data_IF_297783110367
#
_entry.id   IF_297783110367
#
_cell.length_a   1.000
_cell.length_b   1.000
_cell.length_c   1.000
_cell.angle_alpha   90.00
_cell.angle_beta   90.00
_cell.angle_gamma   90.00
#
_symmetry.space_group_name_H-M   'P 1'
#
loop_
_entity.id
_entity.type
_entity.pdbx_description
1 polymer ?
#
# COMPACT_ATOMS: atom_id res chain seq x y z
N UNK A 1 -1.81 -15.79 18.68
CA UNK A 1 -0.72 -16.57 18.10
C UNK A 1 0.20 -15.89 18.15
N UNK A 2 1.92 -16.31 18.08
CA UNK A 2 3.02 -15.42 18.13
C UNK A 2 3.13 -15.30 16.09
N UNK A 3 3.94 -14.63 16.11
CA UNK A 3 4.33 -14.22 14.80
C UNK A 3 5.61 -15.06 14.58
N UNK A 4 5.79 -14.90 12.92
CA UNK A 4 7.19 -16.05 13.15
C UNK A 4 8.34 -15.31 12.78
N UNK A 5 9.46 -16.08 13.46
CA UNK A 5 11.06 -15.53 13.12
C UNK A 5 11.23 -15.28 12.09
N UNK A 6 12.06 -13.67 12.10
CA UNK A 6 12.83 -13.38 10.59
C UNK A 6 13.79 -14.47 10.41
N UNK A 7 14.94 -15.11 11.70
CA UNK A 7 15.88 -15.34 11.82
C UNK A 7 15.74 -17.08 10.57
N UNK A 8 14.48 -17.23 10.61
CA UNK A 8 14.39 -18.14 9.75
C UNK A 8 13.28 -18.27 8.62
N UNK A 9 13.13 -17.19 8.18
CA UNK A 9 12.39 -16.70 7.00
C UNK A 9 13.30 -16.40 5.64
N UNK A 10 13.03 -16.93 4.60
CA UNK A 10 13.94 -16.34 3.21
C UNK A 10 13.76 -15.03 3.29
N UNK A 11 14.92 -13.94 3.13
CA UNK A 11 14.77 -12.97 3.13
C UNK A 11 15.69 -12.47 1.88
N UNK A 12 15.49 -11.75 0.67
CA UNK A 12 16.44 -11.28 -0.66
C UNK A 12 15.61 -9.65 -0.77
N UNK A 13 17.53 -9.17 -1.27
CA UNK A 13 16.74 -7.99 -1.32
C UNK A 13 17.37 -8.07 -3.25
N UNK A 14 16.86 -7.31 -3.96
CA UNK A 14 17.09 -6.81 -5.31
C UNK A 14 17.40 -5.32 -5.75
N UNK A 15 18.49 -5.32 -6.37
CA UNK A 15 18.30 -3.68 -6.38
C UNK A 15 17.23 -3.04 -7.65
N UNK A 16 16.84 -1.73 -7.26
CA UNK A 16 15.66 -1.36 -8.51
C UNK A 16 16.86 -0.05 -8.96
N UNK A 17 16.11 0.32 -10.46
CA UNK A 17 16.78 1.30 -11.23
C UNK A 17 16.14 2.61 -10.38
N UNK A 18 17.02 3.46 -10.27
CA UNK A 18 16.79 4.53 -9.83
C UNK A 18 17.07 5.70 -10.71
N UNK A 19 16.41 5.82 -11.23
CA UNK A 19 16.23 7.38 -12.67
C UNK A 19 16.66 8.67 -11.78
N UNK A 20 17.43 9.39 -12.07
CA UNK A 20 17.04 11.21 -12.10
C UNK A 20 16.05 11.68 -11.46
N UNK A 21 16.09 12.26 -10.51
CA UNK A 21 14.30 12.30 -10.27
C UNK A 21 13.73 13.15 -11.21
N UNK A 22 14.62 14.21 -11.57
CA UNK A 22 13.89 15.16 -12.71
C UNK A 22 13.56 14.68 -13.98
N UNK A 23 14.61 13.44 -14.41
CA UNK A 23 13.72 13.19 -15.51
C UNK A 23 12.58 12.21 -15.08
N UNK A 24 12.25 11.75 -14.15
CA UNK A 24 10.82 10.85 -13.66
C UNK A 24 9.84 12.13 -13.68
N UNK A 25 10.10 13.23 -12.92
CA UNK A 25 9.38 14.63 -12.93
C UNK A 25 8.77 14.63 -14.31
N UNK A 26 9.67 15.13 -15.82
CA UNK A 26 9.56 14.99 -17.02
C UNK A 26 8.66 13.72 -17.22
N UNK A 27 9.18 12.84 -17.05
CA UNK A 27 8.52 11.48 -17.88
C UNK A 27 6.89 11.43 -17.05
N UNK A 28 6.63 11.41 -15.80
CA UNK A 28 5.01 11.68 -14.95
C UNK A 28 4.54 12.79 -16.08
N UNK A 29 4.72 13.83 -16.04
CA UNK A 29 3.98 15.53 -16.35
C UNK A 29 3.93 14.92 -18.00
N UNK A 30 4.43 14.36 -18.76
CA UNK A 30 3.93 14.08 -19.90
C UNK A 30 3.24 13.20 -20.06
N UNK A 31 3.22 11.98 -19.41
CA UNK A 31 2.47 10.28 -19.54
C UNK A 31 1.11 10.58 -18.59
N UNK A 32 1.16 10.80 -18.09
CA UNK A 32 -0.15 11.28 -16.62
C UNK A 32 -1.29 11.97 -18.01
N UNK A 33 -1.18 13.09 -18.77
CA UNK A 33 -1.93 13.63 -19.37
C UNK A 33 -2.96 12.71 -20.32
N UNK A 34 -2.28 11.73 -20.67
CA UNK A 34 -3.06 11.01 -21.54
C UNK A 34 -4.30 10.32 -20.43
N UNK A 35 -3.99 10.17 -19.18
CA UNK A 35 -5.49 10.00 -18.30
C UNK A 35 -6.26 11.00 -17.31
N UNK A 36 -5.84 11.89 -17.53
CA UNK A 36 -6.12 13.32 -17.05
C UNK A 36 -5.83 14.66 -17.33
N UNK A 37 -6.90 15.17 -17.62
CA UNK A 37 -6.58 16.33 -18.18
C UNK A 37 -5.92 17.77 -17.34
N UNK A 38 -5.85 17.95 -15.96
CA UNK A 38 -4.93 18.70 -15.44
C UNK A 38 -3.80 17.55 -14.44
N UNK A 39 -2.51 17.88 -15.22
CA UNK A 39 -1.08 16.83 -14.60
C UNK A 39 -0.35 18.44 -14.46
N UNK A 40 0.40 18.28 -12.75
CA UNK A 40 1.37 19.23 -12.49
C UNK A 40 2.32 18.02 -12.03
N UNK A 41 3.58 18.15 -11.92
CA UNK A 41 4.69 16.85 -11.26
C UNK A 41 5.79 18.20 -11.20
N UNK A 42 6.43 17.78 -9.80
CA UNK A 42 7.89 18.59 -9.56
C UNK A 42 8.65 17.77 -8.88
N UNK A 43 9.86 18.14 -8.87
CA UNK A 43 10.85 17.52 -7.39
C UNK A 43 10.42 18.84 -6.11
N UNK A 44 9.76 18.48 -5.04
CA UNK A 44 9.18 19.43 -3.85
C UNK A 44 9.52 18.78 -2.62
N UNK A 45 10.14 19.73 -1.95
CA UNK A 45 10.04 19.39 -0.21
C UNK A 45 8.75 18.59 0.05
N UNK A 46 9.07 18.06 0.51
CA UNK A 46 7.65 16.82 1.42
C UNK A 46 7.30 17.78 2.26
N UNK A 47 6.17 18.11 2.50
CA UNK A 47 5.14 18.59 3.65
C UNK A 47 5.37 17.69 4.15
N UNK A 48 5.21 18.33 5.71
CA UNK A 48 5.11 17.53 6.85
C UNK A 48 3.97 16.55 6.85
N UNK A 49 4.48 15.40 6.77
CA UNK A 49 3.60 14.15 6.91
C UNK A 49 2.94 13.88 8.24
N UNK A 50 2.73 14.31 8.92
CA UNK A 50 2.39 14.07 10.77
C UNK A 50 1.13 15.01 10.47
N UNK A 51 1.22 16.24 9.96
CA UNK A 51 -0.10 17.02 9.71
C UNK A 51 -0.93 16.66 8.84
N UNK A 52 -2.22 16.75 9.12
CA UNK A 52 -3.41 16.62 8.02
C UNK A 52 -3.08 17.49 6.58
N UNK A 53 -3.73 16.66 5.83
CA UNK A 53 -4.35 15.18 5.18
C UNK A 53 -3.87 14.21 5.64
N UNK A 54 -2.32 13.95 6.30
CA UNK A 54 -1.84 12.61 6.17
C UNK A 54 -1.37 11.98 7.10
N UNK A 55 -1.48 12.64 7.91
CA UNK A 55 -1.71 11.95 9.78
C UNK A 55 -0.53 10.65 9.77
N UNK A 56 1.10 10.93 9.06
CA UNK A 56 1.40 9.81 9.44
C UNK A 56 2.82 9.97 10.84
N UNK A 57 3.18 8.80 10.82
CA UNK A 57 3.52 8.99 12.04
C UNK A 57 5.88 9.28 12.08
N UNK A 58 5.22 10.47 10.53
CA UNK A 58 7.25 10.23 10.27
C UNK A 58 6.75 11.88 9.35
N UNK A 59 7.67 12.81 9.76
CA UNK A 59 7.73 14.16 8.75
C UNK A 59 7.63 14.00 7.57
N UNK A 60 8.11 13.18 6.98
CA UNK A 60 8.38 12.80 5.50
C UNK A 60 8.63 11.29 5.50
N UNK A 61 9.18 10.94 4.13
CA UNK A 61 9.27 9.97 3.02
C UNK A 61 10.80 9.50 2.84
N UNK A 62 11.94 10.27 3.34
CA UNK A 62 13.08 10.15 2.24
C UNK A 62 14.01 9.50 3.35
N UNK A 63 15.31 9.20 3.17
CA UNK A 63 16.45 8.55 3.62
C UNK A 63 16.08 7.08 3.24
N UNK A 64 17.41 6.48 3.06
CA UNK A 64 17.42 4.81 2.73
C UNK A 64 16.19 4.29 2.43
N UNK A 65 15.37 4.79 1.07
CA UNK A 65 14.14 4.30 0.80
C UNK A 65 14.42 2.92 0.12
N UNK A 66 13.62 2.28 0.30
CA UNK A 66 13.41 0.63 0.05
C UNK A 66 12.03 0.37 -0.01
N UNK A 67 11.07 -0.60 -0.71
CA UNK A 67 10.14 -1.42 -0.80
C UNK A 67 10.34 -2.75 0.24
N UNK A 68 9.64 -2.74 1.04
CA UNK A 68 9.39 -4.29 1.50
C UNK A 68 7.91 -5.25 0.91
N UNK A 69 8.30 -5.89 0.23
CA UNK A 69 7.28 -7.52 0.22
C UNK A 69 6.94 -8.34 1.05
N UNK A 70 6.26 -8.45 1.70
CA UNK A 70 6.20 -9.81 2.80
C UNK A 70 5.19 -10.73 2.14
N UNK A 71 5.89 -11.96 2.28
CA UNK A 71 4.17 -12.91 1.86
C UNK A 71 3.38 -12.73 0.77
N UNK A 72 2.25 -13.00 0.86
CA UNK A 72 1.37 -12.32 -0.65
C UNK A 72 0.29 -13.39 -1.08
N UNK A 73 -0.47 -12.84 -1.76
CA UNK A 73 -1.86 -13.61 -2.24
C UNK A 73 -1.72 -15.09 -1.81
N UNK A 74 -0.85 -15.69 -2.44
CA UNK A 74 -0.79 -17.44 -2.52
C UNK A 74 -1.02 -17.73 -0.50
N UNK A 75 -1.04 -16.44 0.27
CA UNK A 75 -0.98 -17.02 1.61
C UNK A 75 -2.80 -17.09 2.23
N UNK A 76 -3.33 -15.92 1.62
CA UNK A 76 -4.50 -15.61 1.61
C UNK A 76 -5.62 -16.85 1.48
N UNK A 77 -5.20 -17.00 -0.23
CA UNK A 77 -6.11 -18.07 -1.39
C UNK A 77 -5.23 -19.17 -1.97
N UNK A 78 -5.50 -20.28 -2.52
CA UNK A 78 -6.90 -20.18 -2.21
C UNK A 78 -7.39 -20.49 -1.09
N UNK A 79 -6.66 -20.78 0.24
CA UNK A 79 -7.14 -21.21 1.64
C UNK A 79 -6.09 -20.43 2.34
N UNK A 80 -6.70 -19.85 3.38
CA UNK A 80 -5.34 -18.89 4.09
C UNK A 80 -4.84 -19.57 4.86
N UNK A 81 -3.44 -19.41 5.07
CA UNK A 81 -2.18 -19.66 6.01
C UNK A 81 -2.30 -18.54 7.23
N UNK A 82 -3.17 -19.30 7.85
CA UNK A 82 -3.29 -18.50 9.25
C UNK A 82 -2.13 -18.21 10.08
N UNK A 83 -1.18 -18.83 10.25
CA UNK A 83 -0.10 -19.23 10.52
C UNK A 83 1.21 -18.02 9.99
N UNK A 84 0.92 -17.27 8.82
CA UNK A 84 1.19 -16.15 8.13
C UNK A 84 1.29 -15.06 9.02
N UNK A 85 2.00 -14.45 9.81
CA UNK A 85 1.64 -14.06 11.12
C UNK A 85 3.42 -13.08 11.01
N UNK A 86 3.25 -11.98 10.80
CA UNK A 86 4.27 -10.98 11.06
C UNK A 86 4.71 -10.15 11.91
N UNK A 87 5.41 -9.94 12.74
CA UNK A 87 5.49 -8.29 13.85
C UNK A 87 6.79 -7.74 12.88
N UNK A 88 5.88 -6.16 12.87
CA UNK A 88 6.62 -5.26 11.98
C UNK A 88 7.75 -4.75 12.60
N UNK A 89 7.66 -4.31 14.10
CA UNK A 89 8.60 -3.77 14.74
C UNK A 89 10.02 -4.60 14.88
N UNK A 90 9.54 -6.01 15.10
CA UNK A 90 10.58 -7.00 15.04
C UNK A 90 11.63 -7.14 13.56
N UNK A 91 10.50 -6.99 12.41
CA UNK A 91 11.24 -6.69 11.39
C UNK A 91 12.09 -5.83 10.81
N UNK A 92 12.08 -4.38 11.38
CA UNK A 92 12.66 -3.42 11.32
C UNK A 92 14.10 -3.59 12.41
N UNK A 93 13.55 -4.13 13.50
CA UNK A 93 14.65 -4.54 14.50
C UNK A 93 15.90 -5.50 13.47
N UNK A 94 15.19 -6.64 12.85
CA UNK A 94 15.71 -7.35 11.86
C UNK A 94 16.86 -7.20 10.70
N UNK A 95 16.22 -6.33 10.33
CA UNK A 95 16.69 -5.52 9.02
C UNK A 95 17.89 -4.16 9.69
N UNK A 96 18.15 -3.91 11.15
CA UNK A 96 19.17 -3.38 11.31
C UNK A 96 18.60 -1.55 11.10
N UNK A 97 17.33 -1.41 11.03
CA UNK A 97 16.51 -0.26 10.56
C UNK A 97 16.22 0.74 12.15
N UNK A 98 17.29 2.19 12.56
CA UNK A 98 16.66 2.69 13.11
C UNK A 98 17.76 3.85 13.03
N UNK A 99 17.38 5.22 12.50
CA UNK A 99 15.28 5.20 12.34
C UNK A 99 15.00 4.24 11.61
N UNK A 100 14.02 4.39 11.48
CA UNK A 100 12.98 3.84 10.34
C UNK A 100 11.73 3.92 9.95
N UNK A 101 10.74 4.36 9.07
CA UNK A 101 9.27 4.70 8.92
C UNK A 101 8.98 3.70 7.82
N UNK A 102 7.90 3.16 8.36
CA UNK A 102 7.10 1.94 7.32
C UNK A 102 5.80 2.30 7.19
N UNK A 103 5.38 2.55 5.66
CA UNK A 103 4.16 2.80 5.54
C UNK A 103 3.33 1.98 4.52
N UNK A 104 2.55 1.89 4.22
CA UNK A 104 2.04 0.89 3.12
C UNK A 104 0.65 -0.19 3.06
N UNK A 105 0.33 -1.09 2.40
CA UNK A 105 -1.01 -2.13 1.91
C UNK A 105 -0.41 -3.21 2.56
N UNK A 106 -1.41 -3.73 3.25
CA UNK A 106 -1.44 -5.04 3.82
C UNK A 106 -2.68 -5.65 4.62
N UNK A 107 -2.38 -7.27 4.76
CA UNK A 107 -3.89 -7.30 5.63
C UNK A 107 -3.24 -7.26 7.11
N UNK A 108 -4.44 -6.75 7.83
CA UNK A 108 -4.08 -6.17 8.81
C UNK A 108 -4.27 -7.81 10.13
N UNK A 109 -3.57 -7.47 11.26
CA UNK A 109 -3.53 -8.68 12.36
C UNK A 109 -4.78 -9.21 12.97
N UNK A 110 -5.32 -10.10 12.28
CA UNK A 110 -6.65 -10.79 12.33
C UNK A 110 -6.66 -11.42 13.33
N UNK A 111 -5.62 -11.92 14.38
CA UNK A 111 -5.96 -12.28 15.84
C UNK A 111 -6.33 -11.21 16.56
N UNK A 112 -6.00 -9.81 15.85
CA UNK A 112 -6.39 -8.75 16.87
C UNK A 112 -7.94 -8.59 17.31
N UNK A 113 -8.73 -8.65 16.10
CA UNK A 113 -9.94 -8.54 16.28
C UNK A 113 -11.05 -9.81 16.05
N UNK A 114 -10.32 -10.32 15.88
CA UNK A 114 -10.54 -12.04 15.34
C UNK A 114 -11.40 -12.22 14.07
N UNK A 115 -11.01 -11.14 12.93
CA UNK A 115 -11.86 -11.38 11.75
C UNK A 115 -10.76 -11.32 10.88
N UNK A 116 -10.86 -11.08 9.66
CA UNK A 116 -10.17 -10.60 8.62
C UNK A 116 -10.10 -9.09 8.56
N UNK A 117 -9.34 -8.08 8.05
CA UNK A 117 -9.01 -6.98 7.97
C UNK A 117 -8.32 -6.38 7.37
N UNK A 118 -8.14 -5.30 6.07
CA UNK A 118 -7.28 -4.61 5.67
C UNK A 118 -6.20 -3.65 6.60
N UNK A 119 -5.13 -3.64 6.58
CA UNK A 119 -3.93 -3.12 7.06
C UNK A 119 -3.77 -1.85 6.34
N UNK A 120 -3.56 -0.58 6.73
CA UNK A 120 -3.16 0.83 6.38
C UNK A 120 -2.37 1.26 7.50
N UNK A 121 -0.96 0.19 6.90
CA UNK A 121 0.70 0.10 7.89
C UNK A 121 0.96 1.57 8.16
N UNK A 122 1.15 2.49 9.05
CA UNK A 122 1.53 3.82 9.59
C UNK A 122 2.39 3.36 11.23
N UNK A 123 3.66 3.08 11.09
CA UNK A 123 4.68 2.65 12.02
C UNK A 123 6.27 3.19 12.28
N UNK A 124 6.16 3.81 13.16
CA UNK A 124 7.78 4.54 13.08
C UNK A 124 8.87 3.55 14.32
N UNK A 125 9.76 3.89 14.18
CA UNK A 125 10.78 3.06 14.59
C UNK A 125 11.66 4.09 15.06
N UNK A 126 12.21 4.62 16.42
CA UNK A 126 13.07 5.79 16.75
C UNK A 126 13.28 5.60 17.90
N UNK A 127 15.08 5.48 17.69
CA UNK A 127 15.83 5.23 19.31
C UNK A 127 15.37 4.05 19.98
N UNK A 128 14.99 2.76 19.73
CA UNK A 128 14.25 2.03 20.00
C UNK A 128 12.87 1.49 20.66
N UNK A 129 12.09 3.05 20.04
CA UNK A 129 10.79 3.42 20.57
C UNK A 129 9.70 3.50 19.61
N UNK A 130 8.93 2.61 19.22
CA UNK A 130 8.01 2.72 17.93
C UNK A 130 6.59 3.30 18.20
N UNK A 131 6.51 3.92 17.33
CA UNK A 131 4.94 4.91 17.23
C UNK A 131 4.45 4.16 16.39
N UNK A 132 3.28 3.82 16.76
CA UNK A 132 2.56 2.88 15.72
C UNK A 132 0.92 3.67 15.73
N UNK A 133 0.82 4.40 14.19
CA UNK A 133 -0.54 5.42 13.39
C UNK A 133 -1.13 3.79 12.58
N UNK A 134 -1.25 2.25 12.81
CA UNK A 134 -1.52 1.82 11.94
C UNK A 134 -3.01 1.51 12.18
N UNK A 135 -3.94 1.68 10.89
CA UNK A 135 -4.93 1.77 10.58
C UNK A 135 -6.14 0.31 10.21
N UNK A 136 -6.91 -0.22 10.62
CA UNK A 136 -7.33 -1.61 9.97
C UNK A 136 -8.82 -1.23 9.87
N UNK A 137 -9.66 -1.98 8.70
CA UNK A 137 -10.48 -1.96 8.14
C UNK A 137 -11.21 -3.11 8.44
N UNK A 138 -12.51 -3.16 9.07
CA UNK A 138 -13.10 -4.86 8.94
C UNK A 138 -14.30 -4.75 8.24
N UNK A 139 -15.12 -5.00 7.42
CA UNK A 139 -17.07 -5.66 7.15
C UNK A 139 -16.79 -5.95 8.44
N UNK A 140 -18.49 -4.60 8.71
CA UNK A 140 -19.46 -4.49 10.37
C UNK A 140 -20.74 -4.87 9.87
N UNK A 141 -22.02 -5.61 10.48
CA UNK A 141 -21.51 -6.01 11.55
C UNK A 141 -20.52 -7.62 10.41
N UNK A 142 -19.94 -8.34 11.72
CA UNK A 142 -18.83 -9.62 10.96
C UNK A 142 -20.34 -10.83 10.82
N UNK A 143 -19.67 -11.03 9.75
CA UNK A 143 -20.50 -12.08 8.91
C UNK A 143 -21.48 -11.60 8.16
N UNK A 144 -21.82 -10.27 8.23
CA UNK A 144 -22.66 -9.87 6.71
C UNK A 144 -22.56 -10.21 5.63
N UNK A 145 -23.19 -10.08 4.78
CA UNK A 145 -23.56 -10.92 3.35
C UNK A 145 -23.28 -9.57 2.62
N UNK A 146 -22.36 -9.66 1.72
CA UNK A 146 -22.07 -8.22 0.72
C UNK A 146 -23.57 -8.01 -0.29
N UNK A 147 -23.42 -6.49 0.20
CA UNK A 147 -24.06 -5.32 -0.58
C UNK A 147 -25.28 -5.56 0.80
N UNK A 148 -25.15 -6.02 2.20
CA UNK A 148 -25.90 -5.58 3.48
C UNK A 148 -24.92 -5.14 4.62
N UNK A 149 -23.62 -5.26 4.47
CA UNK A 149 -22.23 -5.03 5.06
C UNK A 149 -22.41 -3.47 5.18
N UNK A 150 -22.16 -3.03 6.09
CA UNK A 150 -21.15 -1.62 6.28
C UNK A 150 -19.50 -2.11 6.43
N UNK A 151 -18.50 -1.27 7.36
CA UNK A 151 -17.45 -0.72 7.33
C UNK A 151 -16.94 -0.49 8.62
N UNK A 152 -15.84 -1.10 9.24
CA UNK A 152 -15.29 -0.22 10.73
C UNK A 152 -14.33 -0.07 10.45
N UNK A 153 -13.72 1.25 10.58
CA UNK A 153 -11.93 1.43 10.66
C UNK A 153 -11.62 1.67 11.86
N UNK A 154 -10.92 0.91 12.95
CA UNK A 154 -9.88 0.94 13.80
C UNK A 154 -8.76 1.21 14.19
N UNK A 155 -8.17 2.23 14.72
CA UNK A 155 -6.56 2.31 15.04
C UNK A 155 -5.80 1.43 15.82
N UNK A 156 -4.82 0.92 15.56
CA UNK A 156 -4.08 -0.55 16.78
C UNK A 156 -3.55 0.13 17.48
N UNK A 157 -3.95 -0.61 19.15
CA UNK A 157 -3.27 -0.09 19.81
C UNK A 157 -1.26 0.10 19.93
N UNK A 158 -1.00 1.09 20.76
CA UNK A 158 0.97 0.73 20.69
C UNK A 158 1.46 -0.56 20.83
N UNK A 159 0.85 -1.45 21.04
CA UNK A 159 1.40 -2.50 22.04
C UNK A 159 1.22 -3.81 20.77
N UNK A 160 0.02 -3.58 19.03
CA UNK A 160 0.03 -4.28 17.99
C UNK A 160 0.51 -4.31 17.01
N UNK A 161 1.92 -4.56 16.84
CA UNK A 161 2.49 -4.37 15.49
C UNK A 161 2.71 -5.14 14.92
N UNK A 162 1.47 -6.44 14.51
CA UNK A 162 1.57 -7.16 13.75
C UNK A 162 0.84 -7.09 12.20
N UNK A 163 1.42 -7.31 11.47
CA UNK A 163 0.34 -7.67 10.14
C UNK A 163 -0.01 -9.02 9.39
N UNK A 164 -0.35 -9.23 8.90
CA UNK A 164 -0.83 -11.46 8.01
C UNK A 164 -0.77 -11.15 6.96
N UNK A 165 -0.09 -12.36 6.57
CA UNK A 165 -0.27 -12.98 5.40
C UNK A 165 0.39 -12.43 3.90
N UNK A 166 0.01 -10.92 4.12
CA UNK A 166 0.58 -9.93 2.69
C UNK A 166 1.20 -8.71 2.94
N UNK A 167 1.95 -8.49 2.46
CA UNK A 167 1.88 -6.62 2.79
C UNK A 167 3.00 -6.00 1.89
N UNK A 168 2.44 -4.97 1.80
CA UNK A 168 3.73 -3.93 0.58
C UNK A 168 3.86 -2.76 0.91
N UNK A 169 5.07 -2.58 1.49
CA UNK A 169 5.43 -1.35 1.80
C UNK A 169 6.65 -0.30 1.88
N UNK A 170 6.92 1.07 1.79
CA UNK A 170 7.46 2.05 1.77
C UNK A 170 8.79 1.55 2.99
N UNK A 171 10.06 1.29 3.15
CA UNK A 171 10.78 1.39 3.99
C UNK A 171 11.26 3.05 4.00
N UNK A 172 11.77 3.80 4.56
CA UNK A 172 12.75 4.94 4.64
C UNK A 172 13.11 5.27 6.05
N UNK A 173 13.87 5.67 6.13
CA UNK A 173 14.36 6.80 7.63
C UNK A 173 12.99 7.89 7.70
N UNK A 174 12.48 7.91 6.96
CA UNK A 174 11.48 9.22 7.52
C UNK A 174 11.39 10.58 7.97
N UNK A 175 12.51 11.08 6.99
CA UNK A 175 13.11 12.40 6.97
C UNK A 175 12.58 13.32 5.89
N UNK A 176 12.64 14.65 6.22
CA UNK A 176 12.18 16.08 5.36
C UNK A 176 13.37 15.45 4.51
N UNK A 177 12.29 15.91 3.02
CA UNK A 177 13.43 15.93 1.92
C UNK A 177 12.74 15.86 0.79
N UNK A 178 13.38 16.31 -0.63
CA UNK A 178 12.95 16.36 -1.93
C UNK A 178 12.03 15.04 -2.19
N UNK A 179 10.79 14.77 -2.90
CA UNK A 179 10.30 14.04 -3.31
C UNK A 179 9.44 14.31 -4.74
N UNK A 180 8.83 13.35 -5.28
CA UNK A 180 8.00 13.86 -6.50
C UNK A 180 6.57 14.03 -6.21
N UNK A 181 6.66 14.93 -6.16
CA UNK A 181 4.56 15.74 -6.05
C UNK A 181 4.08 15.38 -7.26
N UNK A 182 3.17 15.11 -7.49
CA UNK A 182 1.92 14.75 -8.66
C UNK A 182 0.74 15.45 -8.19
N UNK A 183 0.05 16.31 -8.85
CA UNK A 183 -1.26 16.51 -8.85
C UNK A 183 -1.78 16.16 -10.02
N UNK A 184 -3.07 15.51 -9.57
CA UNK A 184 -3.85 14.93 -11.15
C UNK A 184 -4.99 15.25 -10.84
N UNK A 185 -5.89 15.67 -11.80
CA UNK A 185 -7.68 15.98 -11.97
C UNK A 185 -8.08 16.06 -13.16
N UNK A 186 -9.50 15.30 -12.85
CA UNK A 186 -10.32 15.57 -13.77
C UNK A 186 -9.71 13.96 -15.06
N UNK A 187 -9.57 12.63 -14.65
CA UNK A 187 -9.44 11.67 -14.59
C UNK A 187 -10.39 11.37 -16.22
N UNK A 188 -9.71 11.31 -17.29
CA UNK A 188 -10.17 11.47 -18.76
C UNK A 188 -10.12 10.27 -19.64
N UNK A 189 -8.63 9.29 -19.34
CA UNK A 189 -8.93 8.32 -19.53
C UNK A 189 -8.80 6.77 -18.71
N UNK A 190 -8.64 5.84 -18.60
CA UNK A 190 -9.46 4.19 -17.94
C UNK A 190 -8.10 4.13 -17.15
N UNK A 191 -6.75 4.11 -17.02
CA UNK A 191 -6.61 4.15 -16.12
C UNK A 191 -6.19 5.05 -14.78
N UNK A 192 -6.72 4.25 -14.00
CA UNK A 192 -6.39 5.05 -12.16
C UNK A 192 -5.38 5.71 -11.66
N UNK A 193 -5.22 6.60 -11.26
CA UNK A 193 -4.49 7.25 -10.44
C UNK A 193 -2.38 6.26 -10.63
N UNK A 194 -3.04 5.83 -9.82
CA UNK A 194 -1.24 4.84 -9.49
C UNK A 194 -1.13 3.83 -10.86
N UNK A 195 -2.34 3.36 -11.49
CA UNK A 195 -1.88 2.13 -12.65
C UNK A 195 -1.14 3.43 -13.77
N UNK A 196 -1.50 4.63 -14.13
CA UNK A 196 -1.35 5.89 -14.48
C UNK A 196 0.01 6.14 -14.50
N UNK A 197 0.43 5.98 -13.51
CA UNK A 197 1.99 6.47 -13.20
C UNK A 197 2.82 5.26 -13.02
N UNK A 198 2.01 4.03 -12.70
CA UNK A 198 3.62 2.82 -12.62
C UNK A 198 3.18 2.53 -14.53
N UNK A 199 2.79 2.61 -15.52
CA UNK A 199 2.48 2.23 -16.97
C UNK A 199 3.02 3.59 -17.53
N UNK A 200 3.11 4.62 -17.20
CA UNK A 200 3.81 5.91 -17.65
C UNK A 200 5.31 5.28 -17.04
N UNK A 201 5.86 4.97 -15.97
CA UNK A 201 7.05 4.53 -15.67
C UNK A 201 7.84 3.32 -16.77
N UNK A 202 6.78 2.28 -16.87
CA UNK A 202 7.06 1.13 -17.40
C UNK A 202 7.39 1.19 -18.31
N UNK A 203 6.68 1.93 -19.44
CA UNK A 203 6.54 2.14 -21.32
C UNK A 203 7.56 3.17 -21.53
N UNK A 204 8.39 4.13 -20.22
CA UNK A 204 9.28 4.64 -20.43
C UNK A 204 10.74 3.83 -20.11
N UNK A 205 10.89 2.94 -19.16
CA UNK A 205 12.07 2.56 -18.88
C UNK A 205 12.16 1.38 -18.54
N UNK A 206 11.18 0.51 -19.71
CA UNK A 206 11.05 -1.08 -20.45
C UNK A 206 11.17 -1.88 -18.89
N UNK A 207 12.49 -3.10 -19.19
CA UNK A 207 13.20 -3.66 -18.28
C UNK A 207 13.80 -3.44 -17.14
N UNK A 208 14.00 -2.33 -17.12
CA UNK A 208 14.29 -1.50 -15.90
C UNK A 208 13.42 -0.77 -14.61
N UNK A 209 13.67 -1.68 -14.47
CA UNK A 209 12.48 -1.96 -13.09
C UNK A 209 12.36 -1.07 -12.13
N UNK A 210 11.50 -0.02 -12.01
CA UNK A 210 11.25 1.40 -10.96
C UNK A 210 10.43 1.23 -10.00
N UNK A 211 10.96 0.86 -8.72
CA UNK A 211 9.85 1.43 -7.65
C UNK A 211 9.14 2.54 -6.81
N UNK A 212 8.82 2.63 -6.27
CA UNK A 212 7.92 4.09 -5.78
C UNK A 212 7.12 3.32 -4.35
N UNK A 213 7.56 4.23 -3.65
CA UNK A 213 6.62 4.33 -2.30
C UNK A 213 6.30 5.96 -2.04
N UNK A 214 5.04 5.34 -1.33
CA UNK A 214 4.95 7.32 -0.71
C UNK A 214 3.05 7.09 0.17
N UNK A 215 2.67 8.31 -0.43
CA UNK A 215 1.52 8.54 -0.18
C UNK A 215 0.81 9.79 -1.13
N UNK A 216 -0.19 9.09 -1.25
CA UNK A 216 -1.16 10.13 -2.17
C UNK A 216 -2.91 10.61 -1.28
N UNK A 217 -3.67 11.54 -1.49
CA UNK A 217 -4.99 11.80 -0.94
C UNK A 217 -5.80 12.15 -2.29
N UNK A 218 -7.04 11.46 -1.85
CA UNK A 218 -8.16 12.04 -2.74
C UNK A 218 -8.74 12.86 -2.40
N UNK A 219 -8.46 14.23 -2.84
CA UNK A 219 -9.41 15.33 -2.36
C UNK A 219 -10.57 15.88 -2.58
N UNK A 220 -10.94 15.66 -3.92
CA UNK A 220 -12.60 15.70 -4.25
C UNK A 220 -12.32 14.55 -4.97
N UNK A 221 -14.02 14.28 -5.08
CA UNK A 221 -14.76 13.15 -5.88
C UNK A 221 -14.76 11.80 -4.55
N UNK A 222 -14.80 10.42 -5.13
CA UNK A 222 -15.30 9.17 -4.49
C UNK A 222 -14.54 8.07 -5.25
N UNK A 223 -14.34 7.05 -4.42
CA UNK A 223 -13.55 6.14 -4.89
C UNK A 223 -14.07 4.51 -4.59
N UNK A 224 -13.89 3.89 -5.27
CA UNK A 224 -14.42 2.25 -4.88
C UNK A 224 -13.57 1.61 -4.46
N UNK A 225 -13.95 1.37 -3.21
CA UNK A 225 -12.75 0.39 -2.35
C UNK A 225 -13.09 -0.49 -2.12
N UNK A 226 -12.72 -1.95 -1.43
CA UNK A 226 -13.05 -3.10 -1.16
C UNK A 226 -12.33 -3.15 0.61
N UNK A 227 -12.97 -4.03 1.22
CA UNK A 227 -12.91 -4.56 2.45
C UNK A 227 -13.12 -6.26 2.64
N UNK A 228 -12.06 -6.78 2.90
CA UNK A 228 -12.01 -8.21 3.01
C UNK A 228 -13.62 -8.28 4.31
N UNK A 229 -14.17 -9.51 4.05
CA UNK A 229 -14.81 -9.91 5.01
C UNK A 229 -14.63 -10.92 5.75
N UNK A 230 -14.71 -11.98 6.99
CA UNK A 230 -13.83 -13.65 7.55
C UNK A 230 -12.94 -14.36 6.36
N UNK A 231 -12.09 -14.67 6.54
CA UNK A 231 -11.43 -15.79 5.36
C UNK A 231 -13.03 -16.84 4.72
N UNK A 232 -12.91 -17.14 3.63
CA UNK A 232 -13.34 -18.13 3.10
C UNK A 232 -13.58 -19.20 3.56
N UNK A 233 -13.96 -20.17 3.55
CA UNK A 233 -14.72 -21.34 4.27
C UNK A 233 -14.51 -22.52 2.98
N UNK A 234 -14.53 -21.61 1.81
CA UNK A 234 -14.33 -22.21 0.71
C UNK A 234 -12.78 -21.63 -0.17
N UNK A 235 -12.46 -22.68 -0.76
CA UNK A 235 -11.37 -22.12 -1.98
C UNK A 235 -11.34 -21.29 -2.69
N UNK A 236 -11.09 -20.35 -2.50
CA UNK A 236 -10.98 -19.24 -3.84
C UNK A 236 -10.28 -19.35 -5.03
N UNK A 237 -10.47 -20.06 -5.75
CA UNK A 237 -9.85 -20.55 -6.76
C UNK A 237 -9.69 -19.64 -8.45
N UNK A 238 -10.13 -18.68 -8.69
CA UNK A 238 -10.24 -17.48 -9.38
C UNK A 238 -10.40 -16.56 -9.06
N UNK A 239 -10.50 -15.15 -9.94
CA UNK A 239 -10.53 -13.85 -10.00
C UNK A 239 -12.18 -13.93 -9.42
N UNK A 240 -13.04 -14.40 -10.08
CA UNK A 240 -14.14 -14.31 -10.16
C UNK A 240 -15.07 -14.88 -8.49
N UNK A 241 -13.98 -16.20 -7.98
CA UNK A 241 -14.41 -16.20 -6.79
C UNK A 241 -13.86 -15.10 -5.69
N UNK A 242 -13.09 -14.42 -5.54
CA UNK A 242 -12.32 -13.58 -4.96
C UNK A 242 -13.44 -12.32 -5.24
N UNK A 243 -13.67 -12.14 -6.15
CA UNK A 243 -14.99 -11.05 -6.39
C UNK A 243 -15.41 -10.93 -6.05
N UNK A 244 -15.89 -12.29 -6.06
CA UNK A 244 -17.59 -12.56 -5.12
C UNK A 244 -16.97 -12.75 -3.76
N UNK A 245 -16.22 -13.02 -3.38
CA UNK A 245 -16.06 -12.74 -1.57
C UNK A 245 -15.87 -11.50 -1.13
N UNK A 246 -14.98 -10.68 -1.84
CA UNK A 246 -14.64 -9.25 -1.72
C UNK A 246 -15.68 -8.28 -1.32
N UNK A 247 -15.98 -7.58 -0.28
CA UNK A 247 -16.68 -6.31 -0.23
C UNK A 247 -16.40 -5.18 -0.95
N UNK A 248 -17.13 -4.50 -1.89
CA UNK A 248 -17.18 -3.25 -2.65
C UNK A 248 -17.94 -2.13 -1.78
N UNK A 249 -17.13 -1.13 -1.94
CA UNK A 249 -18.01 0.19 -1.28
C UNK A 249 -17.25 1.20 -1.74
N UNK A 250 -18.26 2.51 -2.46
CA UNK A 250 -18.08 3.79 -2.90
C UNK A 250 -18.25 4.75 -1.79
N UNK A 251 -16.40 4.87 -1.06
CA UNK A 251 -16.12 5.73 -0.39
C UNK A 251 -15.85 7.72 -1.06
N UNK A 252 -16.30 8.40 0.28
CA UNK A 252 -15.77 9.94 0.01
C UNK A 252 -14.96 10.36 0.04
N UNK A 253 -13.94 11.33 -0.70
CA UNK A 253 -12.87 12.35 -0.45
C UNK A 253 -12.82 12.89 1.07
N UNK A 254 -12.16 13.87 1.57
CA UNK A 254 -10.74 13.18 1.39
C UNK A 254 -10.42 12.21 1.88
N UNK A 255 -9.37 11.54 1.45
CA UNK A 255 -9.06 10.05 2.12
C UNK A 255 -7.88 9.79 1.27
N UNK A 256 -6.82 9.53 2.55
CA UNK A 256 -5.38 9.52 2.76
C UNK A 256 -4.98 7.64 2.21
N UNK A 257 -4.45 7.31 1.20
CA UNK A 257 -3.56 6.58 0.95
C UNK A 257 -1.66 6.46 0.91
N UNK A 258 -1.66 4.82 1.69
CA UNK A 258 -0.17 4.55 1.39
C UNK A 258 0.03 2.84 0.92
N UNK A 259 1.17 2.93 0.18
CA UNK A 259 1.56 1.96 -0.21
C UNK A 259 2.89 2.03 -1.74
N UNK A 260 3.07 1.26 -2.79
CA UNK A 260 4.00 1.15 -3.24
C UNK A 260 3.17 0.90 -4.74
N UNK A 261 4.33 0.67 -5.38
CA UNK A 261 4.44 0.16 -7.11
C UNK A 261 5.49 0.21 -7.80
N UNK A 262 5.80 -0.97 -8.58
CA UNK A 262 6.53 -1.42 -8.82
C UNK A 262 6.81 -1.40 -10.56
N UNK A 263 7.60 -1.18 -11.29
CA UNK A 263 7.38 -1.24 -13.13
C UNK A 263 7.73 -2.73 -14.08
N UNK A 264 7.86 -3.92 -12.61
CA UNK A 264 8.31 -5.30 -13.16
C UNK A 264 8.28 -6.31 -12.00
N UNK A 265 8.36 -7.33 -12.40
CA UNK A 265 8.15 -8.50 -11.18
C UNK A 265 9.92 -8.65 -10.42
N UNK A 266 10.61 -8.85 -11.65
CA UNK A 266 12.24 -9.59 -11.03
C UNK A 266 12.37 -10.55 -10.80
N UNK A 267 11.40 -11.35 -10.95
CA UNK A 267 11.31 -12.63 -10.36
C UNK A 267 11.09 -13.03 -8.88
N UNK A 268 10.43 -12.13 -8.23
CA UNK A 268 10.27 -11.70 -6.72
C UNK A 268 8.59 -12.15 -6.56
N UNK A 269 8.06 -12.69 -7.72
CA UNK A 269 6.18 -12.74 -7.42
C UNK A 269 5.66 -11.38 -6.58
N UNK A 270 5.95 -10.25 -7.62
CA UNK A 270 5.58 -9.10 -6.51
C UNK A 270 4.28 -8.85 -6.80
N UNK A 271 3.58 -8.09 -5.76
CA UNK A 271 2.15 -7.01 -6.48
C UNK A 271 3.03 -5.84 -7.13
N UNK A 272 2.54 -5.46 -7.97
CA UNK A 272 3.08 -4.52 -8.85
C UNK A 272 2.82 -2.76 -8.35
N UNK A 273 1.42 -3.49 -7.70
CA UNK A 273 0.76 -2.05 -7.17
C UNK A 273 -0.15 -2.31 -6.18
N UNK A 274 0.26 -1.84 -4.93
CA UNK A 274 -0.77 -1.81 -3.68
C UNK A 274 -1.00 -0.62 -2.74
N UNK A 275 -2.45 -0.08 -3.21
CA UNK A 275 -2.48 1.22 -1.83
C UNK A 275 -3.55 0.96 -1.31
N UNK A 276 -3.68 0.74 0.26
CA UNK A 276 -5.11 1.17 1.26
C UNK A 276 -5.15 2.39 1.98
N UNK A 277 -5.94 2.78 1.89
CA UNK A 277 -6.32 4.34 2.01
C UNK A 277 -7.10 4.18 3.67
N UNK A 278 -7.40 5.58 4.16
CA UNK A 278 -8.25 6.02 5.41
C UNK A 278 -8.81 7.32 5.39
N UNK A 279 -10.04 7.89 6.06
CA UNK A 279 -9.90 9.10 6.02
C UNK A 279 -10.24 9.46 7.95
N UNK A 280 -10.53 10.29 8.45
CA UNK A 280 -10.62 10.92 9.50
C UNK A 280 -12.88 11.01 9.81
N UNK A 281 -12.98 10.40 8.49
CA UNK A 281 -14.50 10.59 8.87
C UNK A 281 -15.30 8.90 8.56
N UNK A 282 -14.17 7.96 9.00
CA UNK A 282 -14.79 6.37 9.09
C UNK A 282 -13.96 5.97 7.83
N UNK A 283 -13.97 6.26 6.53
CA UNK A 283 -13.72 5.38 5.11
C UNK A 283 -12.85 4.94 5.38
N UNK A 284 -12.19 3.83 4.81
CA UNK A 284 -10.85 3.03 4.43
C UNK A 284 -11.33 1.92 3.82
N UNK A 285 -9.97 1.42 3.41
CA UNK A 285 -9.67 -0.18 2.79
C UNK A 285 -8.89 -0.13 1.46
N UNK A 286 -8.98 -0.94 0.44
CA UNK A 286 -8.07 -1.13 -0.60
C UNK A 286 -8.47 -0.42 -1.47
N UNK A 287 -7.86 0.39 -2.33
CA UNK A 287 -8.03 1.22 -3.53
C UNK A 287 -8.27 0.36 -4.51
N UNK A 288 -9.16 0.29 -5.34
CA UNK A 288 -9.26 0.08 -6.53
C UNK A 288 -9.44 1.61 -7.38
N UNK A 289 -10.02 2.54 -7.76
CA UNK A 289 -10.24 3.40 -8.59
C UNK A 289 -11.23 4.73 -8.21
N UNK A 290 -10.94 5.94 -8.60
CA UNK A 290 -12.42 6.96 -8.61
C UNK A 290 -13.08 6.48 -9.41
N UNK A 291 -14.31 6.90 -8.56
CA UNK A 291 -15.68 6.54 -9.76
C UNK A 291 -16.84 8.14 -9.88
N UNK A 292 -16.07 8.85 -9.56
CA UNK A 292 -15.97 10.32 -9.91
C UNK A 292 -14.92 11.30 -10.80
N UNK A 293 -14.97 10.47 -12.25
CA UNK A 293 -13.56 11.00 -12.97
C UNK A 293 -13.45 12.38 -12.78
N UNK A 294 -14.59 12.69 -13.44
CA UNK A 294 -14.38 14.37 -13.72
C UNK A 294 -14.01 15.55 -12.68
N UNK A 295 -14.69 14.77 -11.48
CA UNK A 295 -14.52 15.25 -9.93
C UNK A 295 -13.26 15.07 -9.44
N UNK A 296 -12.57 13.93 -9.70
CA UNK A 296 -11.29 13.32 -8.98
C UNK A 296 -10.12 14.49 -9.10
N UNK A 297 -9.69 14.59 -7.71
CA UNK A 297 -8.07 15.47 -8.05
C UNK A 297 -7.47 14.76 -6.55
N UNK A 298 -6.09 14.46 -7.08
CA UNK A 298 -5.23 14.46 -6.43
C UNK A 298 -4.06 14.91 -6.56
N UNK A 299 -3.95 13.88 -4.89
CA UNK A 299 -2.46 14.74 -4.50
C UNK A 299 -1.71 13.96 -4.07
N UNK A 300 -0.49 13.43 -4.67
CA UNK A 300 0.49 12.46 -4.27
C UNK A 300 2.02 13.00 -3.71
N UNK A 301 2.65 12.30 -3.49
CA UNK A 301 3.98 12.57 -2.84
C UNK A 301 4.94 11.09 -2.58
N UNK A 302 5.89 10.76 -3.83
CA UNK A 302 6.44 9.69 -3.60
C UNK A 302 8.52 9.75 -3.96
N UNK A 303 8.33 8.86 -3.30
CA UNK A 303 10.14 8.44 -3.57
C UNK A 303 10.25 7.26 -4.02
N UNK A 304 11.43 7.56 -5.23
CA UNK A 304 12.34 5.62 -5.97
C UNK A 304 13.02 5.21 -4.53
N UNK A 305 12.42 4.07 -4.57
CA UNK A 305 13.09 2.87 -4.08
C UNK A 305 14.59 2.58 -4.90
N UNK A 306 15.13 2.54 -3.84
CA UNK A 306 16.58 1.68 -4.52
C UNK A 306 16.91 0.62 -4.26
N UNK A 307 16.38 -0.44 -3.65
CA UNK A 307 16.19 -1.81 -3.91
C UNK A 307 15.01 -2.12 -3.46
N UNK A 308 13.96 -3.42 -3.41
CA UNK A 308 12.73 -4.48 -2.92
C UNK A 308 13.60 -5.07 -1.98
N UNK A 309 13.07 -5.19 -0.56
CA UNK A 309 13.52 -6.29 0.58
C UNK A 309 12.31 -7.27 -0.12
N UNK A 310 12.18 -8.49 -0.36
CA UNK A 310 11.10 -9.87 -0.35
C UNK A 310 11.14 -10.52 0.79
N UNK A 311 10.54 -10.88 1.76
CA UNK A 311 10.32 -11.35 3.04
C UNK A 311 9.22 -12.48 2.78
N UNK A 312 9.68 -13.47 3.20
CA UNK A 312 8.73 -15.17 3.34
C UNK A 312 8.09 -14.81 1.57
N UNK A 313 8.50 -15.28 0.70
CA UNK A 313 8.03 -15.29 -0.22
C UNK A 313 7.40 -16.23 -0.56
N UNK A 314 6.16 -16.76 -1.34
CA UNK A 314 5.54 -18.14 -1.47
C UNK A 314 6.45 -19.13 -2.12
N UNK A 315 6.29 -20.19 -1.86
CA UNK A 315 7.28 -21.17 -2.78
C UNK A 315 5.75 -21.77 -3.35
N UNK A 316 4.56 -21.59 -3.53
CA UNK A 316 3.45 -21.79 -4.45
C UNK A 316 3.16 -20.56 -4.31
N UNK A 317 2.67 -20.31 -5.91
CA UNK A 317 2.00 -19.20 -6.16
C UNK A 317 1.36 -19.20 -7.71
N UNK A 318 0.58 -17.86 -7.87
CA UNK A 318 -0.69 -17.96 -8.73
C UNK A 318 -1.04 -16.50 -8.78
N UNK A 319 -1.69 -16.32 -9.98
CA UNK A 319 -1.65 -14.51 -10.49
C UNK A 319 -3.14 -14.01 -9.66
N UNK A 320 -4.42 -15.61 -9.17
CA UNK A 320 -5.47 -14.63 -8.54
C UNK A 320 -5.57 -13.89 -7.50
N UNK A 321 -6.27 -12.86 -7.74
CA UNK A 321 -6.19 -11.94 -6.45
C UNK A 321 -5.37 -10.84 -6.23
N UNK A 322 -4.80 -10.47 -7.14
CA UNK A 322 -4.24 -9.44 -7.42
C UNK A 322 -3.97 -8.16 -8.02
N UNK A 323 -5.78 -8.15 -7.87
CA UNK A 323 -6.09 -6.98 -8.54
C UNK A 323 -6.02 -5.87 -6.67
#
# INVERSE_FOLDING_TARGET
MSSLDYAQLPIAEKPLFVPPVEEVVDVLSRGLKANFATVEVSAAPCPDLTQAPFFLTSTGLTGNEKLVEIGGPPYLVPKVQRDKLYDLAQLLRHLQRDPAFLAGAGAGPWPHIGVNCEGIINLSLRNGTVDQGTRIVSVEPVGAPKGKSGYLQRQLPASETRTALLGNYLLSDGLPGQVIKVVAKNRTGEANFITSIRETLKKHYGDKVVGLGGTFVLLEGKVKHHVMPDFSARALCSDDDVDAWLHYFEMRAPITHVGTLVTGDMGLDLRVQHFHGFSQHGDGGHYHYDTTPAAAHYEGYFVLARSLVRVDQPKETHAVGRD
#
